data_IF_692861349607
#
_entry.id   IF_692861349607
#
_cell.length_a   1.000
_cell.length_b   1.000
_cell.length_c   1.000
_cell.angle_alpha   90.00
_cell.angle_beta   90.00
_cell.angle_gamma   90.00
#
_symmetry.space_group_name_H-M   'P 1'
#
loop_
_entity.id
_entity.type
_entity.pdbx_description
1 polymer ?
#
# COMPACT_ATOMS: atom_id res chain seq x y z
N UNK A 1 1.69 25.27 -0.41
CA UNK A 1 0.94 23.97 -0.57
C UNK A 1 0.65 23.28 0.79
N UNK A 2 -0.37 22.86 1.71
CA UNK A 2 -0.21 21.87 2.41
C UNK A 2 -0.18 20.65 2.49
N UNK A 3 0.58 19.94 2.79
CA UNK A 3 1.09 18.33 2.26
C UNK A 3 0.54 17.87 3.09
N UNK A 4 -0.74 16.84 2.91
CA UNK A 4 -1.38 15.91 3.88
C UNK A 4 -1.21 14.53 3.34
N UNK A 5 -1.28 13.53 4.40
CA UNK A 5 -0.72 12.04 4.09
C UNK A 5 -2.82 11.33 4.56
N UNK A 6 -2.47 10.13 3.91
CA UNK A 6 -3.09 9.33 4.42
C UNK A 6 -2.01 8.62 5.37
N UNK A 7 -2.66 8.29 6.79
CA UNK A 7 -2.20 7.16 7.97
C UNK A 7 -2.20 5.99 7.44
N UNK A 8 -1.23 5.25 7.50
CA UNK A 8 -0.89 3.47 7.84
C UNK A 8 -2.42 3.52 9.12
N UNK A 9 -3.52 3.03 8.88
CA UNK A 9 -4.77 2.83 9.53
C UNK A 9 -4.70 1.45 10.28
N UNK A 10 -4.14 1.15 11.71
CA UNK A 10 -4.41 0.07 12.21
C UNK A 10 -5.08 -1.18 12.06
N UNK A 11 -5.28 -1.94 11.85
CA UNK A 11 -6.11 -3.05 11.88
C UNK A 11 -5.54 -4.53 12.39
N UNK A 12 -6.93 -5.23 13.10
CA UNK A 12 -6.66 -6.54 13.34
C UNK A 12 -5.72 -7.39 12.09
N UNK A 13 -4.53 -8.32 12.12
CA UNK A 13 -4.49 -8.94 11.27
C UNK A 13 -4.84 -10.36 11.28
N UNK A 14 -5.63 -10.37 10.09
CA UNK A 14 -6.31 -12.11 9.93
C UNK A 14 -5.76 -13.09 10.54
N UNK A 15 -5.99 -14.12 10.50
CA UNK A 15 -5.60 -15.48 10.98
C UNK A 15 -4.69 -16.15 10.00
N UNK A 16 -4.72 -16.03 8.60
CA UNK A 16 -3.80 -16.35 7.46
C UNK A 16 -3.00 -15.28 7.58
N UNK A 17 -2.38 -14.23 8.44
CA UNK A 17 -1.15 -13.88 8.70
C UNK A 17 -0.77 -12.75 7.65
N UNK A 18 -1.30 -12.98 6.55
CA UNK A 18 -0.97 -11.93 5.22
C UNK A 18 -2.26 -10.90 4.94
N UNK A 19 -3.54 -10.96 5.23
CA UNK A 19 -4.06 -9.97 5.45
C UNK A 19 -4.87 -8.98 6.30
N UNK A 20 -5.24 -7.62 6.14
CA UNK A 20 -5.64 -6.78 7.43
C UNK A 20 -7.11 -6.12 6.62
N UNK A 21 -8.15 -5.46 7.08
CA UNK A 21 -8.36 -4.43 7.06
C UNK A 21 -8.23 -3.22 8.23
N UNK A 22 -8.46 -2.58 7.33
CA UNK A 22 -8.02 -1.13 7.78
C UNK A 22 -8.86 0.22 7.92
N UNK A 23 -8.98 1.28 8.91
CA UNK A 23 -9.91 2.29 8.48
C UNK A 23 -8.70 3.90 8.47
N UNK A 24 -8.73 4.86 8.23
CA UNK A 24 -7.46 5.64 7.79
C UNK A 24 -8.37 7.20 8.29
N UNK A 25 -7.15 7.59 8.93
CA UNK A 25 -7.51 8.85 9.32
C UNK A 25 -6.46 9.78 7.87
N UNK A 26 -6.55 11.34 8.55
CA UNK A 26 -5.81 12.19 7.46
C UNK A 26 -4.59 12.76 8.50
N UNK A 27 -3.28 12.50 7.96
CA UNK A 27 -2.40 13.52 9.10
C UNK A 27 -1.29 14.59 8.36
N UNK A 28 -0.83 15.48 9.06
CA UNK A 28 -0.14 16.40 7.94
C UNK A 28 1.63 15.44 8.19
N UNK A 29 2.28 16.58 7.57
CA UNK A 29 3.81 15.77 7.13
C UNK A 29 4.71 15.24 8.87
N UNK A 30 4.34 16.09 9.62
CA UNK A 30 4.83 15.34 11.04
C UNK A 30 4.01 14.79 11.74
N UNK A 31 3.00 13.73 11.03
CA UNK A 31 2.38 13.10 11.45
C UNK A 31 0.99 13.46 12.48
N UNK A 32 0.63 14.58 12.86
CA UNK A 32 -0.42 15.04 13.30
C UNK A 32 -1.51 15.03 12.76
N UNK A 33 -2.91 14.44 13.23
CA UNK A 33 -4.11 14.17 13.04
C UNK A 33 -4.94 15.77 12.52
N UNK A 34 -5.55 15.68 11.01
CA UNK A 34 -6.05 16.78 10.67
C UNK A 34 -7.25 16.18 10.34
N UNK A 35 -7.75 15.38 10.12
CA UNK A 35 -9.28 14.65 10.15
C UNK A 35 -9.21 13.61 10.56
N UNK A 36 -10.66 12.98 11.60
CA UNK A 36 -10.21 11.73 11.68
C UNK A 36 -10.99 10.54 10.48
N UNK A 37 -10.43 9.34 10.88
CA UNK A 37 -10.94 8.37 10.27
C UNK A 37 -12.81 8.41 9.92
N UNK A 38 -13.23 8.06 8.74
CA UNK A 38 -14.25 8.14 8.22
C UNK A 38 -14.90 6.24 8.74
N UNK A 39 -16.19 6.53 9.47
CA UNK A 39 -16.60 5.06 9.77
C UNK A 39 -16.55 4.06 8.37
N UNK A 40 -17.55 4.64 7.17
CA UNK A 40 -17.84 4.56 5.82
C UNK A 40 -16.44 3.99 5.32
N UNK A 41 -14.89 4.34 5.23
CA UNK A 41 -14.45 4.11 4.08
C UNK A 41 -13.28 3.15 5.39
N UNK A 42 -12.75 2.05 4.35
CA UNK A 42 -12.09 1.38 4.90
C UNK A 42 -11.04 0.77 3.59
N UNK A 43 -10.25 -0.26 3.66
CA UNK A 43 -9.31 -0.75 2.84
C UNK A 43 -9.00 -1.89 3.08
N UNK A 44 -8.89 -3.13 2.51
CA UNK A 44 -7.85 -4.27 3.08
C UNK A 44 -7.13 -4.66 2.18
N UNK A 45 -6.12 -5.02 2.75
CA UNK A 45 -4.50 -5.33 2.50
C UNK A 45 -4.79 -6.68 2.32
N UNK A 46 -4.24 -7.17 1.27
CA UNK A 46 -3.51 -8.84 1.23
C UNK A 46 -2.23 -8.61 0.57
N UNK A 47 -1.21 -9.40 1.36
CA UNK A 47 0.16 -10.03 0.78
C UNK A 47 0.10 -10.95 0.15
N UNK A 48 0.24 -11.09 -1.17
CA UNK A 48 -0.12 -12.50 -1.97
C UNK A 48 1.52 -13.00 -1.60
N UNK A 49 2.47 -12.12 -1.87
CA UNK A 49 3.71 -12.91 -2.24
C UNK A 49 4.75 -11.77 -1.20
N UNK A 50 5.49 -12.53 -1.09
CA UNK A 50 7.16 -11.42 0.01
C UNK A 50 8.59 -12.37 -0.45
N UNK A 51 8.95 -11.73 -0.97
CA UNK A 51 10.26 -12.08 -1.19
C UNK A 51 11.57 -10.73 -0.36
N UNK A 52 13.22 -11.21 -0.43
CA UNK A 52 13.55 -10.37 0.04
C UNK A 52 14.01 -8.99 -0.58
N UNK A 53 13.06 -7.77 -0.01
CA UNK A 53 13.60 -6.43 0.00
C UNK A 53 11.81 -6.13 -1.38
N UNK A 54 11.26 -7.51 -1.69
CA UNK A 54 9.81 -7.25 -2.60
C UNK A 54 9.07 -7.78 -2.15
N UNK A 55 7.84 -7.32 -2.36
CA UNK A 55 6.12 -7.63 -2.38
C UNK A 55 5.55 -7.61 -3.33
N UNK A 56 4.36 -8.42 -3.86
CA UNK A 56 3.38 -8.45 -3.99
C UNK A 56 2.24 -8.13 -3.37
N UNK A 57 1.35 -6.93 -3.28
CA UNK A 57 -0.10 -6.81 -2.33
C UNK A 57 -1.10 -6.62 -3.21
N UNK A 58 -2.25 -7.03 -2.77
CA UNK A 58 -3.56 -6.65 -3.37
C UNK A 58 -4.40 -5.53 -2.57
N UNK A 59 -4.88 -4.48 -3.07
CA UNK A 59 -5.62 -3.45 -1.83
C UNK A 59 -7.06 -2.77 -2.45
N UNK A 60 -7.88 -2.99 -2.13
CA UNK A 60 -9.45 -3.48 -2.02
C UNK A 60 -9.60 -2.22 -1.18
N UNK A 61 -10.58 -0.98 -2.27
CA UNK A 61 -11.31 0.41 -1.13
C UNK A 61 -12.36 0.27 -1.35
N UNK A 62 -13.19 0.03 -0.02
CA UNK A 62 -14.32 0.37 0.23
C UNK A 62 -15.04 1.35 0.94
N UNK A 63 -16.36 1.67 0.69
CA UNK A 63 -17.31 2.63 1.20
C UNK A 63 -18.63 2.12 1.54
N UNK A 64 -18.93 2.09 2.75
CA UNK A 64 -20.37 1.44 3.24
C UNK A 64 -19.95 -0.74 2.89
N UNK A 65 -19.02 -0.87 2.66
CA UNK A 65 -19.20 -1.92 2.92
C UNK A 65 -18.71 -2.67 1.03
N UNK A 66 -18.67 -1.82 0.46
CA UNK A 66 -19.49 -1.88 -1.15
C UNK A 66 -17.82 -1.67 -1.72
N UNK A 67 -17.23 -2.51 -2.33
CA UNK A 67 -16.14 -2.35 -2.76
C UNK A 67 -15.92 -1.02 -4.28
N UNK A 68 -15.22 -0.08 -3.83
CA UNK A 68 -15.35 1.18 -4.75
C UNK A 68 -14.10 1.20 -5.77
N UNK A 69 -12.96 0.24 -5.77
CA UNK A 69 -12.17 0.11 -6.48
C UNK A 69 -10.72 -0.86 -5.91
N UNK A 70 -9.99 -1.24 -6.60
CA UNK A 70 -9.09 -2.04 -6.40
C UNK A 70 -7.69 -1.83 -6.89
N UNK A 71 -6.12 -1.76 -6.40
CA UNK A 71 -5.08 -1.87 -6.93
C UNK A 71 -4.26 -3.63 -6.17
N UNK A 72 -3.24 -3.45 -7.34
CA UNK A 72 -2.52 -4.42 -7.17
C UNK A 72 -0.88 -3.49 -7.21
N UNK A 73 -0.08 -3.80 -6.34
CA UNK A 73 0.68 -3.04 -6.42
C UNK A 73 2.65 -3.89 -6.19
N UNK A 74 3.16 -3.90 -6.62
CA UNK A 74 4.70 -4.34 -6.97
C UNK A 74 5.43 -3.35 -5.88
N UNK A 75 5.90 -3.94 -4.70
CA UNK A 75 6.66 -2.97 -3.97
C UNK A 75 8.14 -3.29 -3.76
N UNK A 76 8.91 -2.51 -3.44
CA UNK A 76 10.76 -3.14 -3.88
C UNK A 76 10.95 -2.26 -2.34
N UNK A 77 11.99 -2.08 -1.38
CA UNK A 77 12.96 -1.59 -0.60
C UNK A 77 13.26 -0.42 -1.24
N UNK A 78 13.66 -0.86 -2.55
CA UNK A 78 14.74 0.22 -3.22
C UNK A 78 13.84 0.85 -4.71
N UNK A 79 13.45 2.43 -4.28
CA UNK A 79 12.49 2.99 -4.97
C UNK A 79 12.92 2.52 -6.63
N UNK A 80 13.86 2.01 -7.08
CA UNK A 80 13.95 2.30 -8.49
C UNK A 80 14.74 0.78 -9.21
N UNK A 81 14.53 -0.39 -7.89
CA UNK A 81 15.09 -1.92 -8.40
C UNK A 81 13.99 -2.78 -9.07
N UNK A 82 13.94 -3.54 -9.85
CA UNK A 82 13.13 -4.01 -10.47
C UNK A 82 12.72 -4.68 -10.02
N UNK A 83 11.80 -5.95 -9.41
CA UNK A 83 10.97 -6.81 -8.62
C UNK A 83 11.97 -8.54 -8.74
N UNK A 84 11.55 -8.75 -7.68
CA UNK A 84 12.26 -10.15 -7.74
C UNK A 84 11.79 -11.35 -8.42
N UNK A 85 12.51 -12.46 -9.48
CA UNK A 85 11.57 -13.37 -9.85
C UNK A 85 10.21 -14.27 -9.31
N UNK A 86 10.51 -14.19 -7.98
CA UNK A 86 8.94 -14.73 -6.94
C UNK A 86 8.26 -14.20 -7.47
N UNK A 87 8.00 -12.26 -7.19
CA UNK A 87 7.22 -11.50 -7.30
C UNK A 87 6.45 -11.69 -9.06
N UNK A 88 7.46 -11.45 -9.84
CA UNK A 88 7.11 -12.37 -10.99
C UNK A 88 6.25 -13.16 -11.27
N UNK A 89 6.64 -14.36 -10.48
CA UNK A 89 6.00 -15.89 -10.85
C UNK A 89 5.00 -15.48 -10.18
N UNK A 90 4.38 -14.63 -9.05
CA UNK A 90 3.35 -14.29 -8.29
C UNK A 90 2.26 -13.82 -9.02
N UNK A 91 2.89 -12.61 -9.96
CA UNK A 91 1.81 -12.41 -10.58
C UNK A 91 1.09 -13.11 -11.76
N UNK A 92 2.18 -13.75 -12.21
CA UNK A 92 1.45 -14.83 -13.12
C UNK A 92 0.46 -15.72 -12.53
N UNK A 93 0.76 -16.41 -11.29
CA UNK A 93 -0.16 -17.13 -10.54
C UNK A 93 -1.80 -16.51 -10.51
N UNK A 94 -1.53 -14.91 -10.17
CA UNK A 94 -3.17 -14.44 -10.46
C UNK A 94 -3.61 -14.01 -11.52
N UNK A 95 -2.69 -14.58 -12.54
CA UNK A 95 -3.12 -13.84 -13.71
C UNK A 95 -2.78 -12.89 -14.29
N UNK A 96 -1.72 -11.76 -13.66
CA UNK A 96 -1.26 -10.86 -14.20
C UNK A 96 -0.07 -10.60 -14.83
N UNK A 97 0.04 -9.57 -15.62
CA UNK A 97 1.15 -8.76 -16.65
C UNK A 97 2.20 -8.19 -16.28
N UNK A 98 3.15 -8.15 -15.61
CA UNK A 98 3.75 -6.79 -15.05
C UNK A 98 4.22 -5.62 -16.20
N UNK A 99 4.25 -6.11 -17.78
CA UNK A 99 4.05 -5.11 -18.60
C UNK A 99 3.02 -4.38 -18.57
N UNK A 100 1.92 -4.51 -17.78
CA UNK A 100 0.53 -3.51 -17.58
C UNK A 100 0.83 -3.27 -16.89
N UNK A 101 1.45 -2.85 -16.19
CA UNK A 101 2.00 -2.06 -14.36
C UNK A 101 2.03 -0.74 -15.03
N UNK A 102 2.24 0.30 -14.23
CA UNK A 102 2.61 1.61 -14.51
C UNK A 102 4.16 1.67 -14.14
N UNK A 103 5.27 2.29 -14.73
CA UNK A 103 6.46 1.72 -13.80
C UNK A 103 6.75 3.54 -13.48
N UNK A 104 6.48 3.58 -12.18
CA UNK A 104 6.92 4.71 -11.29
C UNK A 104 8.14 5.23 -11.44
N UNK A 105 9.54 4.78 -11.72
CA UNK A 105 10.71 5.40 -11.33
C UNK A 105 10.94 6.02 -12.23
N UNK A 106 10.06 6.06 -13.39
CA UNK A 106 10.42 7.22 -14.82
C UNK A 106 9.05 8.36 -14.73
N UNK A 107 8.62 8.33 -13.07
CA UNK A 107 6.93 9.62 -12.94
C UNK A 107 7.68 10.70 -12.44
N UNK A 108 9.09 11.02 -12.10
CA UNK A 108 9.55 11.71 -11.28
C UNK A 108 9.42 12.01 -9.51
N UNK A 109 8.61 11.09 -9.31
CA UNK A 109 8.02 11.01 -7.82
C UNK A 109 8.79 11.66 -6.61
N UNK A 110 8.33 12.28 -5.77
CA UNK A 110 8.73 13.40 -5.18
C UNK A 110 8.26 12.13 -3.44
N UNK A 111 9.28 12.20 -2.69
CA UNK A 111 9.12 11.38 -1.81
C UNK A 111 9.18 11.36 -0.01
N UNK A 112 8.66 11.92 0.61
CA UNK A 112 8.85 11.92 1.82
C UNK A 112 9.28 11.16 3.27
N UNK A 113 10.70 10.88 2.82
CA UNK A 113 11.43 9.42 3.45
C UNK A 113 11.49 9.46 4.77
N UNK A 114 11.77 10.86 5.08
CA UNK A 114 11.59 11.17 6.50
C UNK A 114 10.34 10.90 7.01
N UNK A 115 9.73 11.58 6.99
CA UNK A 115 7.68 10.84 7.65
C UNK A 115 7.83 9.22 7.34
N UNK A 116 7.64 8.43 6.48
CA UNK A 116 8.07 7.23 6.30
C UNK A 116 9.11 6.86 7.40
N UNK A 117 10.29 6.83 8.05
CA UNK A 117 11.60 6.98 8.68
C UNK A 117 11.28 7.25 10.25
N UNK A 118 10.96 7.57 10.96
CA UNK A 118 9.75 8.29 11.55
C UNK A 118 8.74 7.84 12.49
N UNK A 119 8.23 6.78 11.92
CA UNK A 119 6.50 6.44 11.84
C UNK A 119 7.12 5.39 13.07
N UNK A 120 6.49 5.61 14.46
CA UNK A 120 6.88 4.87 15.61
C UNK A 120 7.61 4.27 16.07
N UNK A 121 8.50 5.68 15.81
CA UNK A 121 10.06 5.85 16.71
C UNK A 121 9.39 7.39 17.59
#
# INVERSE_FOLDING_TARGET
SKVSFYNTGTGPLESNGAKYTAKFNTVDKKGKEIKPADEKYSYTVTVIEAAKQSALIHICLREDGKDIGDLYSVLNRNKNALPNKKIKKALNKVSLDLTKFVVTKDLGCKYDNKFTSSWQK
#
